data_IF_666978027847
#
_entry.id   IF_666978027847
#
_cell.length_a   1.000
_cell.length_b   1.000
_cell.length_c   1.000
_cell.angle_alpha   90.00
_cell.angle_beta   90.00
_cell.angle_gamma   90.00
#
_symmetry.space_group_name_H-M   'P 1'
#
loop_
_entity.id
_entity.type
_entity.pdbx_description
1 polymer ?
#
# COMPACT_ATOMS: atom_id res chain seq x y z
N UNK A 1 -27.23 25.51 -8.40
CA UNK A 1 -25.30 25.38 -8.49
C UNK A 1 -25.37 24.84 -7.01
N UNK A 2 -25.42 23.41 -6.75
CA UNK A 2 -25.64 22.56 -5.82
C UNK A 2 -24.45 21.89 -5.25
N UNK A 3 -23.48 22.37 -4.48
CA UNK A 3 -22.22 21.95 -4.02
C UNK A 3 -22.34 20.77 -4.10
N UNK A 4 -21.56 19.76 -4.06
CA UNK A 4 -21.63 18.15 -3.92
C UNK A 4 -21.52 17.84 -2.53
N UNK A 5 -22.34 17.60 -1.51
CA UNK A 5 -21.91 17.43 -0.26
C UNK A 5 -20.93 16.01 -0.33
N UNK A 6 -19.61 16.94 0.01
CA UNK A 6 -18.36 15.63 0.34
C UNK A 6 -18.83 14.80 1.96
N UNK A 7 -19.43 13.81 2.03
CA UNK A 7 -19.56 13.03 2.60
C UNK A 7 -17.98 12.57 3.24
N UNK A 8 -17.91 12.56 4.20
CA UNK A 8 -16.70 11.60 5.03
C UNK A 8 -16.61 9.89 4.55
N UNK A 9 -15.73 9.86 3.33
CA UNK A 9 -15.49 8.71 3.48
C UNK A 9 -15.15 7.60 4.60
N UNK A 10 -15.78 6.64 4.61
CA UNK A 10 -15.71 5.69 5.77
C UNK A 10 -15.92 4.13 5.49
N UNK A 11 -15.25 3.30 6.03
CA UNK A 11 -15.09 1.85 5.68
C UNK A 11 -14.07 1.76 4.68
N UNK A 12 -14.55 1.05 3.47
CA UNK A 12 -13.76 0.59 2.30
C UNK A 12 -13.27 1.76 1.11
N UNK A 13 -14.02 2.64 0.99
CA UNK A 13 -13.51 3.88 0.30
C UNK A 13 -12.65 4.83 0.61
N UNK A 14 -12.41 5.01 2.34
CA UNK A 14 -11.58 5.83 2.74
C UNK A 14 -10.12 5.07 2.95
N UNK A 15 -10.11 3.46 2.84
CA UNK A 15 -8.97 3.17 3.28
C UNK A 15 -8.14 2.54 1.74
N UNK A 16 -9.11 3.13 0.49
CA UNK A 16 -8.52 2.97 -0.89
C UNK A 16 -8.09 4.22 -1.35
N UNK A 17 -8.77 5.33 -0.70
CA UNK A 17 -7.99 6.74 -0.46
C UNK A 17 -7.05 6.68 0.01
N UNK A 18 -6.65 6.06 1.06
CA UNK A 18 -5.80 6.53 2.13
C UNK A 18 -4.41 5.74 1.27
N UNK A 19 -4.59 4.29 0.71
CA UNK A 19 -3.80 3.61 0.16
C UNK A 19 -3.10 3.89 -0.99
N UNK A 20 -4.11 5.04 -1.88
CA UNK A 20 -3.56 5.88 -2.83
C UNK A 20 -2.64 6.87 -2.55
N UNK A 21 -2.81 7.54 -1.84
CA UNK A 21 -2.07 8.43 -1.34
C UNK A 21 -0.58 8.08 -1.16
N UNK A 22 -0.67 7.15 -0.41
CA UNK A 22 0.70 6.04 0.54
C UNK A 22 1.48 5.61 -0.93
N UNK A 23 0.55 5.11 -1.98
CA UNK A 23 1.23 4.34 -3.44
C UNK A 23 1.85 5.87 -3.51
N UNK A 24 1.50 7.27 -3.69
CA UNK A 24 1.89 8.02 -4.39
C UNK A 24 3.62 8.60 -3.80
N UNK A 25 3.50 8.82 -2.25
CA UNK A 25 4.50 8.96 -1.32
C UNK A 25 5.45 7.72 -1.36
N UNK A 26 4.89 6.69 -1.62
CA UNK A 26 6.21 5.55 -2.51
C UNK A 26 6.78 6.05 -3.58
N UNK A 27 6.01 5.91 -4.60
CA UNK A 27 6.68 6.25 -5.76
C UNK A 27 7.48 7.62 -5.48
N UNK A 28 7.43 8.40 -5.51
CA UNK A 28 7.65 9.55 -5.01
C UNK A 28 9.21 9.53 -4.14
N UNK A 29 8.93 8.91 -3.30
CA UNK A 29 10.21 8.43 -2.69
C UNK A 29 11.10 7.33 -3.34
N UNK A 30 10.64 6.84 -4.54
CA UNK A 30 11.33 5.24 -5.06
C UNK A 30 12.51 6.63 -6.30
N UNK A 31 11.45 7.57 -6.74
CA UNK A 31 12.36 8.33 -7.79
C UNK A 31 13.36 8.78 -7.09
N UNK A 32 13.13 9.65 -5.88
CA UNK A 32 14.21 10.58 -5.24
C UNK A 32 15.51 9.67 -5.09
N UNK A 33 15.55 8.38 -4.28
CA UNK A 33 15.91 7.78 -3.86
C UNK A 33 17.17 7.05 -5.36
N UNK A 34 16.43 6.83 -6.13
CA UNK A 34 16.54 6.58 -7.62
C UNK A 34 17.46 7.41 -8.67
N UNK A 35 17.25 8.65 -8.59
CA UNK A 35 18.06 9.95 -9.00
C UNK A 35 19.04 10.08 -8.00
N UNK A 36 18.91 9.59 -6.52
CA UNK A 36 20.53 10.05 -5.86
C UNK A 36 21.30 8.73 -6.18
N UNK A 37 20.93 7.29 -6.68
CA UNK A 37 21.48 6.26 -6.78
C UNK A 37 22.38 6.41 -8.52
N UNK A 38 21.39 7.58 -9.25
CA UNK A 38 22.07 7.44 -10.55
C UNK A 38 22.96 8.50 -10.59
N UNK A 39 23.03 9.58 -9.45
CA UNK A 39 24.19 10.45 -9.06
C UNK A 39 25.23 9.89 -8.53
N UNK A 40 25.09 9.02 -7.71
CA UNK A 40 26.53 8.25 -7.31
C UNK A 40 26.99 7.53 -8.05
N UNK A 41 26.51 6.96 -9.13
CA UNK A 41 26.80 5.98 -10.10
C UNK A 41 27.94 7.11 -11.15
N UNK A 42 27.03 8.58 -11.51
CA UNK A 42 28.32 9.43 -11.93
C UNK A 42 28.99 9.56 -11.41
N UNK A 43 29.39 10.14 -10.15
CA UNK A 43 30.42 10.59 -9.59
C UNK A 43 31.35 9.34 -9.20
N UNK A 44 31.39 8.17 -9.07
CA UNK A 44 32.02 7.00 -9.08
C UNK A 44 32.74 6.81 -10.87
N UNK A 45 31.97 7.27 -11.41
CA UNK A 45 32.44 7.02 -12.78
C UNK A 45 33.58 8.23 -13.04
N UNK A 46 33.00 9.49 -12.57
CA UNK A 46 34.31 10.34 -12.87
C UNK A 46 34.96 10.09 -12.24
N UNK A 47 34.79 9.35 -10.95
CA UNK A 47 36.43 9.61 -9.95
C UNK A 47 37.29 8.84 -10.47
N UNK A 48 36.47 7.16 -11.31
CA UNK A 48 37.56 6.21 -11.81
C UNK A 48 37.94 7.35 -13.41
N UNK A 49 37.33 7.83 -14.01
CA UNK A 49 37.41 8.68 -15.20
C UNK A 49 39.03 9.66 -14.95
N UNK A 50 39.08 10.44 -13.87
CA UNK A 50 39.85 11.23 -12.77
C UNK A 50 41.06 10.41 -13.10
N UNK A 51 41.40 9.43 -11.86
CA UNK A 51 42.24 8.31 -11.69
C UNK A 51 43.16 7.71 -13.14
N UNK A 52 42.43 7.59 -13.98
CA UNK A 52 42.51 7.32 -15.34
C UNK A 52 43.21 8.23 -16.38
N UNK A 53 43.03 9.38 -15.90
CA UNK A 53 44.25 10.43 -16.30
C UNK A 53 45.10 10.97 -15.46
N UNK A 54 45.58 10.25 -14.36
CA UNK A 54 46.75 10.61 -13.03
C UNK A 54 46.33 11.88 -12.22
N UNK A 55 45.11 12.30 -12.91
CA UNK A 55 44.62 13.55 -12.02
C UNK A 55 44.40 13.77 -10.25
N UNK A 56 43.94 12.21 -9.86
CA UNK A 56 44.10 11.78 -8.99
C UNK A 56 44.94 11.24 -8.10
N UNK A 57 45.57 10.75 -7.04
CA UNK A 57 46.59 10.05 -6.13
C UNK A 57 45.49 8.62 -5.41
N UNK A 58 46.28 7.31 -6.07
CA UNK A 58 46.01 6.41 -5.59
C UNK A 58 44.90 6.47 -3.67
N UNK A 59 45.81 7.05 -3.05
CA UNK A 59 45.82 6.92 -2.04
C UNK A 59 43.60 7.68 -1.62
N UNK A 60 43.86 8.82 -2.34
CA UNK A 60 42.47 9.79 -2.38
C UNK A 60 41.69 9.00 -3.44
N UNK A 61 41.32 8.29 -3.85
CA UNK A 61 40.79 7.38 -5.01
C UNK A 61 40.15 6.40 -4.16
N UNK A 62 40.63 5.50 -3.52
CA UNK A 62 40.61 4.72 -2.42
C UNK A 62 39.58 5.15 -1.40
N UNK A 63 39.84 6.16 -0.47
CA UNK A 63 39.13 6.64 0.36
C UNK A 63 37.59 7.25 -0.36
N UNK A 64 37.40 7.96 -1.07
CA UNK A 64 36.44 8.43 -1.84
C UNK A 64 35.34 7.42 -2.55
N UNK A 65 36.09 6.22 -3.42
CA UNK A 65 35.48 5.28 -3.39
C UNK A 65 34.61 4.59 -2.93
N UNK A 66 35.32 4.33 -1.56
CA UNK A 66 34.96 3.33 -0.76
C UNK A 66 33.91 4.26 0.39
N UNK A 67 33.89 5.46 0.07
CA UNK A 67 32.45 6.04 0.55
C UNK A 67 31.88 6.23 0.19
N UNK A 68 31.36 6.29 -1.39
CA UNK A 68 30.72 6.28 -2.57
C UNK A 68 30.03 5.01 -2.70
N UNK A 69 30.54 3.74 -2.15
CA UNK A 69 30.22 2.93 -2.76
C UNK A 69 29.27 2.35 -1.79
N UNK A 70 29.67 2.91 -0.29
CA UNK A 70 28.90 2.53 1.38
C UNK A 70 27.60 3.89 1.09
N UNK A 71 27.58 4.84 0.19
CA UNK A 71 26.20 5.66 0.28
C UNK A 71 25.93 4.90 -0.89
N UNK A 72 26.17 4.18 -1.95
CA UNK A 72 25.31 3.60 -2.52
C UNK A 72 25.08 1.87 -2.48
N UNK A 73 25.15 1.54 -1.86
CA UNK A 73 24.66 0.62 -0.97
C UNK A 73 23.35 1.16 -0.15
N UNK A 74 23.89 1.89 0.56
CA UNK A 74 22.90 2.66 1.83
C UNK A 74 21.67 2.93 1.20
N UNK A 75 21.81 3.77 -0.37
CA UNK A 75 20.44 3.89 -0.96
C UNK A 75 19.65 2.99 -2.03
N UNK A 76 20.80 1.71 -2.27
CA UNK A 76 19.93 0.62 -2.96
C UNK A 76 19.04 0.11 -1.84
N UNK A 77 19.56 -0.02 -0.61
CA UNK A 77 18.91 -0.87 0.49
C UNK A 77 17.20 0.34 1.09
N UNK A 78 17.55 1.36 0.97
CA UNK A 78 16.47 2.36 0.93
C UNK A 78 15.30 1.80 -0.35
N UNK A 79 15.64 1.81 -1.53
CA UNK A 79 14.87 1.14 -2.16
C UNK A 79 14.54 0.49 -2.28
N UNK A 80 15.51 -1.20 -1.82
CA UNK A 80 14.85 -2.37 -1.54
C UNK A 80 13.60 -2.48 -0.54
N UNK A 81 13.43 -1.26 0.73
CA UNK A 81 12.42 -1.65 1.45
C UNK A 81 11.08 -0.82 0.87
N UNK A 82 11.77 0.01 -0.01
CA UNK A 82 10.32 0.78 -0.65
C UNK A 82 9.62 -0.59 -1.82
N UNK A 83 10.33 -1.13 -2.31
CA UNK A 83 10.08 -1.99 -3.00
C UNK A 83 8.69 -2.83 -2.06
N UNK A 84 9.48 -3.75 -1.23
CA UNK A 84 9.39 -4.00 -0.61
C UNK A 84 7.52 -4.04 0.34
N UNK A 85 8.00 -2.67 0.61
CA UNK A 85 6.58 -1.61 0.69
C UNK A 85 4.98 -1.80 -0.17
N UNK A 86 5.80 -1.78 -1.23
CA UNK A 86 4.70 -1.55 -2.36
C UNK A 86 4.05 -2.82 -2.58
N UNK A 87 4.78 -4.29 -2.46
CA UNK A 87 4.33 -5.24 -2.28
C UNK A 87 3.44 -5.33 -1.47
N UNK A 88 3.33 -5.13 -0.14
CA UNK A 88 2.28 -5.16 0.96
C UNK A 88 1.34 -4.13 0.26
N UNK A 89 1.68 -3.13 0.13
CA UNK A 89 0.23 -1.67 -0.65
C UNK A 89 -0.70 -2.58 -1.93
N UNK A 90 0.01 -3.63 -2.87
CA UNK A 90 -0.78 -3.99 -3.27
C UNK A 90 -1.34 -5.27 -3.43
N UNK A 91 -0.55 -6.23 -2.21
CA UNK A 91 -1.48 -7.38 -1.79
C UNK A 91 -2.82 -6.74 -0.55
N UNK A 92 -2.67 -5.43 0.00
CA UNK A 92 -3.64 -4.61 0.77
C UNK A 92 -4.70 -4.32 -0.29
N UNK A 93 -4.71 -3.68 -1.45
CA UNK A 93 -5.16 -3.56 -2.19
C UNK A 93 -6.12 -5.11 -3.12
N UNK A 94 -5.74 -5.88 -3.33
CA UNK A 94 -5.96 -6.86 -4.19
C UNK A 94 -7.11 -7.42 -2.85
N UNK A 95 -6.51 -7.90 -1.85
CA UNK A 95 -7.74 -8.05 -1.01
C UNK A 95 -8.85 -7.43 -0.66
N UNK A 96 -8.96 -5.89 -0.34
CA UNK A 96 -9.58 -5.21 -1.04
C UNK A 96 -10.70 -5.29 -2.05
N UNK A 97 -9.93 -5.26 -2.66
CA UNK A 97 -10.65 -5.89 -4.54
C UNK A 97 -11.32 -7.19 -4.29
N UNK A 98 -11.17 -8.49 -3.87
CA UNK A 98 -11.67 -9.74 -3.82
C UNK A 98 -12.91 -9.58 -2.72
N UNK A 99 -12.48 -8.43 -1.39
CA UNK A 99 -13.57 -8.52 -0.29
C UNK A 99 -14.66 -8.01 -0.83
N UNK A 100 -14.68 -6.64 -1.95
CA UNK A 100 -15.85 -6.12 -2.42
C UNK A 100 -16.72 -6.48 -3.75
N UNK A 101 -15.54 -7.98 -4.70
CA UNK A 101 -16.41 -8.61 -5.41
C UNK A 101 -16.78 -9.54 -4.68
N UNK A 102 -16.54 -10.10 -3.74
CA UNK A 102 -16.98 -11.17 -2.10
C UNK A 102 -18.54 -10.53 -2.05
N UNK A 103 -18.52 -9.54 -1.57
CA UNK A 103 -19.84 -9.03 -1.09
C UNK A 103 -20.75 -8.51 -2.19
N UNK A 104 -20.35 -7.73 -3.17
CA UNK A 104 -21.12 -7.94 -4.47
C UNK A 104 -21.80 -9.03 -5.12
N UNK A 105 -20.96 -9.67 -5.12
CA UNK A 105 -21.64 -11.15 -5.18
C UNK A 105 -23.16 -11.93 -4.53
N UNK A 106 -22.47 -11.22 -3.14
CA UNK A 106 -23.59 -11.38 -1.90
C UNK A 106 -24.60 -10.24 -1.87
N UNK A 107 -24.68 -9.54 -2.03
CA UNK A 107 -25.36 -8.50 -2.36
C UNK A 107 -26.81 -9.14 -3.59
N UNK A 108 -26.28 -8.88 -5.00
CA UNK A 108 -26.89 -9.63 -5.40
C UNK A 108 -27.83 -11.50 -5.52
N UNK A 109 -27.16 -11.82 -4.52
CA UNK A 109 -27.75 -13.15 -3.98
C UNK A 109 -29.12 -12.83 -2.89
N UNK A 110 -28.88 -11.75 -2.33
CA UNK A 110 -29.98 -11.06 -1.40
C UNK A 110 -31.20 -10.80 -2.27
N UNK A 111 -30.83 -10.52 -3.37
CA UNK A 111 -32.58 -9.68 -3.83
C UNK A 111 -32.66 -10.91 -5.29
N UNK A 112 -31.73 -11.50 -5.15
CA UNK A 112 -32.56 -12.95 -6.34
C UNK A 112 -33.14 -14.04 -5.97
N UNK A 113 -32.61 -14.12 -4.28
CA UNK A 113 -33.07 -15.75 -4.07
C UNK A 113 -33.74 -15.53 -2.64
N UNK A 114 -34.96 -15.04 -2.40
CA UNK A 114 -35.44 -15.69 -0.51
C UNK A 114 -35.78 -17.23 -0.68
N UNK A 115 -34.54 -18.01 -0.45
CA UNK A 115 -34.94 -18.86 0.10
C UNK A 115 -33.78 -19.60 1.22
N UNK A 116 -34.75 -19.60 1.85
CA UNK A 116 -34.43 -19.38 3.58
C UNK A 116 -33.39 -20.79 3.68
N UNK A 117 -32.51 -21.73 3.37
CA UNK A 117 -31.47 -22.32 3.73
C UNK A 117 -30.15 -22.39 3.72
N UNK A 118 -29.38 -21.46 3.07
CA UNK A 118 -28.12 -21.40 2.93
C UNK A 118 -27.04 -20.23 2.45
N UNK A 119 -27.80 -19.38 3.30
CA UNK A 119 -26.75 -18.56 4.26
C UNK A 119 -26.26 -18.89 5.07
N UNK A 120 -24.91 -18.98 4.31
CA UNK A 120 -23.96 -19.20 5.25
C UNK A 120 -23.07 -17.36 5.71
N UNK A 121 -23.85 -17.01 6.51
CA UNK A 121 -23.60 -15.81 6.65
C UNK A 121 -22.39 -15.38 7.72
N UNK A 122 -21.63 -15.22 7.41
CA UNK A 122 -20.10 -14.94 8.52
C UNK A 122 -20.15 -14.27 10.19
N UNK A 123 -21.39 -13.47 10.07
CA UNK A 123 -22.14 -12.93 11.09
C UNK A 123 -23.63 -13.28 11.43
N UNK A 124 -23.86 -14.31 12.12
CA UNK A 124 -24.93 -14.61 12.65
C UNK A 124 -25.32 -13.51 13.87
N UNK A 125 -25.38 -11.96 13.06
CA UNK A 125 -26.43 -10.76 13.77
C UNK A 125 -27.58 -11.80 13.87
N UNK A 126 -27.73 -11.93 15.72
CA UNK A 126 -29.46 -12.41 16.17
C UNK A 126 -30.12 -11.86 15.82
N UNK A 127 -31.23 -12.88 14.67
CA UNK A 127 -32.45 -11.95 14.29
C UNK A 127 -32.92 -11.13 15.69
N UNK A 128 -32.90 -9.72 15.44
CA UNK A 128 -34.01 -8.94 15.93
C UNK A 128 -35.49 -9.34 16.26
N UNK A 129 -35.84 -9.57 15.48
CA UNK A 129 -37.45 -10.27 15.84
C UNK A 129 -37.38 -11.33 16.85
N UNK A 130 -36.49 -11.93 17.37
CA UNK A 130 -36.67 -13.14 18.47
C UNK A 130 -36.54 -12.02 19.67
N UNK A 131 -35.81 -11.04 20.05
CA UNK A 131 -36.04 -10.13 21.15
C UNK A 131 -37.64 -9.55 21.40
N UNK A 132 -38.42 -9.21 19.96
CA UNK A 132 -39.52 -9.13 20.23
C UNK A 132 -40.68 -10.04 20.72
N UNK A 133 -40.28 -11.53 20.23
CA UNK A 133 -41.26 -12.65 20.86
C UNK A 133 -40.77 -12.92 22.67
N UNK A 134 -39.71 -12.13 23.47
CA UNK A 134 -39.47 -12.96 24.49
C UNK A 134 -39.66 -11.95 25.39
N UNK A 135 -39.98 -10.50 24.94
CA UNK A 135 -40.62 -9.25 26.12
C UNK A 135 -41.94 -9.32 26.12
N UNK A 136 -42.97 -10.26 25.01
CA UNK A 136 -44.44 -10.29 25.49
C UNK A 136 -44.68 -11.35 26.19
N UNK A 137 -44.09 -12.43 26.28
CA UNK A 137 -44.30 -13.86 27.26
C UNK A 137 -43.77 -13.69 29.09
N UNK A 138 -43.33 -12.41 29.25
CA UNK A 138 -43.62 -12.36 30.81
C UNK A 138 -44.01 -11.39 31.83
N UNK A 139 -45.38 -10.80 30.79
CA UNK A 139 -46.43 -10.32 31.37
C UNK A 139 -47.42 -11.30 31.67
N UNK A 140 -47.18 -12.02 32.62
CA UNK A 140 -48.23 -12.86 33.39
C UNK A 140 -48.41 -12.72 34.88
#
# INVERSE_FOLDING_TARGET
>A
MDSPRHGNLTGNPRKVKDTAVELYTVSTLWKNHRDEGIELIRQITELKLQWLEEKVKRQELENQMQLLCDKLETTYYKLEKLVQKLDILTSHMEGMAKLEEYQEKNKIGRFANIDESDTSHMFLTWPTRRFYLFGLKNKH
#
